data_IF_384535865467
#
_entry.id   IF_384535865467
#
_cell.length_a   1.000
_cell.length_b   1.000
_cell.length_c   1.000
_cell.angle_alpha   90.00
_cell.angle_beta   90.00
_cell.angle_gamma   90.00
#
_symmetry.space_group_name_H-M   'P 1'
#
loop_
_entity.id
_entity.type
_entity.pdbx_description
1 polymer ?
#
# COMPACT_ATOMS: atom_id res chain seq x y z
N UNK A 1 -14.44 -22.74 4.18
CA UNK A 1 -14.83 -22.13 5.36
C UNK A 1 -13.87 -22.33 6.93
N UNK A 2 -14.08 -21.84 8.13
CA UNK A 2 -13.70 -22.30 9.30
C UNK A 2 -14.23 -23.36 9.83
N UNK A 3 -15.17 -22.76 10.34
CA UNK A 3 -16.00 -23.82 11.45
C UNK A 3 -17.23 -24.44 10.61
N UNK A 4 -17.72 -25.44 11.21
CA UNK A 4 -18.84 -26.54 10.37
C UNK A 4 -19.98 -25.58 10.42
N UNK A 5 -20.39 -24.57 11.13
CA UNK A 5 -21.09 -23.83 11.44
C UNK A 5 -21.35 -22.61 10.64
N UNK A 6 -20.04 -22.34 9.78
CA UNK A 6 -19.97 -21.19 9.10
C UNK A 6 -20.96 -21.94 7.72
N UNK A 7 -20.91 -22.92 7.30
CA UNK A 7 -21.85 -23.60 5.96
C UNK A 7 -22.60 -22.62 5.61
N UNK A 8 -23.84 -22.16 6.28
CA UNK A 8 -24.99 -20.99 5.92
C UNK A 8 -24.23 -19.77 5.47
N UNK A 9 -23.29 -19.24 6.38
CA UNK A 9 -22.78 -17.99 5.91
C UNK A 9 -22.09 -18.07 4.34
N UNK A 10 -21.21 -19.22 4.55
CA UNK A 10 -20.48 -19.13 3.27
C UNK A 10 -21.52 -19.33 2.00
N UNK A 11 -22.70 -20.60 2.50
CA UNK A 11 -24.07 -20.40 1.04
C UNK A 11 -24.49 -18.75 0.74
N UNK A 12 -24.59 -18.25 1.52
CA UNK A 12 -24.95 -16.92 1.83
C UNK A 12 -24.13 -16.10 0.71
N UNK A 13 -22.61 -16.14 1.13
CA UNK A 13 -21.44 -15.68 0.20
C UNK A 13 -21.55 -15.66 -1.31
N UNK A 14 -21.60 -16.74 -1.73
CA UNK A 14 -21.95 -17.35 -3.05
C UNK A 14 -23.04 -17.13 -3.99
N UNK A 15 -24.05 -16.82 -2.42
CA UNK A 15 -25.30 -16.15 -3.42
C UNK A 15 -25.21 -14.66 -3.58
N UNK A 16 -24.51 -13.98 -2.78
CA UNK A 16 -24.05 -12.71 -3.11
C UNK A 16 -22.83 -12.40 -4.21
N UNK A 17 -21.97 -13.40 -4.88
CA UNK A 17 -21.02 -13.68 -5.61
C UNK A 17 -21.59 -13.81 -7.06
N UNK A 18 -22.70 -15.09 -6.52
CA UNK A 18 -23.33 -14.96 -8.10
C UNK A 18 -24.87 -14.53 -8.85
N UNK A 19 -24.54 -13.57 -7.79
CA UNK A 19 -26.05 -12.61 -8.10
C UNK A 19 -27.58 -13.53 -7.63
N UNK A 20 -27.28 -14.28 -6.71
CA UNK A 20 -28.59 -15.28 -6.79
C UNK A 20 -29.34 -14.86 -5.57
N UNK A 21 -30.51 -15.84 -5.53
CA UNK A 21 -31.16 -15.73 -3.71
C UNK A 21 -30.93 -16.92 -3.18
N UNK A 22 -31.09 -17.29 -1.78
CA UNK A 22 -30.87 -18.36 -0.77
C UNK A 22 -32.33 -19.43 -1.54
N UNK A 23 -33.70 -18.65 -2.30
CA UNK A 23 -34.95 -19.32 -2.66
C UNK A 23 -34.25 -19.65 -4.52
N UNK A 24 -33.51 -19.56 -4.72
CA UNK A 24 -32.96 -20.26 -6.07
C UNK A 24 -32.60 -21.31 -6.60
N UNK A 25 -33.52 -21.95 -6.73
CA UNK A 25 -33.46 -23.81 -6.80
C UNK A 25 -31.92 -23.80 -7.45
N UNK A 26 -31.61 -23.47 -8.73
CA UNK A 26 -30.45 -23.17 -9.48
C UNK A 26 -29.32 -22.21 -8.95
N UNK A 27 -29.16 -22.01 -8.04
CA UNK A 27 -28.06 -21.32 -7.18
C UNK A 27 -26.79 -22.27 -6.97
N UNK A 28 -25.66 -21.24 -7.12
CA UNK A 28 -24.51 -22.12 -6.96
C UNK A 28 -24.66 -22.67 -5.11
N UNK A 29 -24.18 -23.91 -5.25
CA UNK A 29 -24.10 -24.29 -3.96
C UNK A 29 -23.12 -25.56 -3.73
N UNK A 30 -22.69 -25.47 -2.59
CA UNK A 30 -21.54 -26.44 -2.32
C UNK A 30 -22.59 -27.76 -1.69
N UNK A 31 -21.73 -28.95 -1.92
CA UNK A 31 -22.51 -30.43 -2.28
C UNK A 31 -22.95 -30.94 -0.37
N UNK A 32 -22.38 -30.10 0.78
CA UNK A 32 -22.67 -29.92 1.87
C UNK A 32 -21.60 -29.27 3.24
N UNK A 33 -21.83 -29.44 3.90
CA UNK A 33 -21.96 -28.44 5.05
C UNK A 33 -20.06 -29.04 5.70
N UNK A 34 -19.72 -30.11 4.97
CA UNK A 34 -18.30 -30.62 5.22
C UNK A 34 -17.05 -29.86 4.52
N UNK A 35 -17.19 -28.56 3.86
CA UNK A 35 -15.63 -28.06 3.42
C UNK A 35 -15.20 -27.06 4.61
N UNK A 36 -15.06 -27.75 5.76
CA UNK A 36 -14.43 -26.75 6.74
C UNK A 36 -12.80 -27.11 7.30
N UNK A 37 -12.22 -26.25 7.77
CA UNK A 37 -11.45 -27.06 8.40
C UNK A 37 -11.40 -28.17 9.38
N UNK A 38 -11.33 -29.26 9.45
CA UNK A 38 -11.54 -30.21 10.15
C UNK A 38 -9.85 -30.45 11.06
N UNK A 39 -10.69 -31.27 12.35
CA UNK A 39 -9.25 -31.53 13.48
C UNK A 39 -8.45 -32.76 12.44
N UNK A 40 -7.89 -33.34 13.27
CA UNK A 40 -7.12 -34.13 13.26
C UNK A 40 -7.46 -35.57 13.31
N UNK A 41 -8.27 -35.44 14.28
CA UNK A 41 -9.05 -36.66 14.77
C UNK A 41 -10.31 -37.31 13.35
N UNK A 42 -11.35 -36.57 13.62
CA UNK A 42 -12.10 -36.30 12.19
C UNK A 42 -10.81 -36.84 10.92
N UNK A 43 -10.48 -35.94 10.38
CA UNK A 43 -9.74 -36.37 9.48
C UNK A 43 -8.79 -38.04 8.96
N UNK A 44 -8.64 -38.20 10.13
CA UNK A 44 -8.02 -39.67 10.62
C UNK A 44 -8.85 -40.58 10.59
N UNK A 45 -10.26 -40.36 11.04
CA UNK A 45 -11.67 -41.32 10.84
C UNK A 45 -12.38 -41.33 9.75
N UNK A 46 -12.44 -39.96 8.78
CA UNK A 46 -12.34 -40.01 7.35
C UNK A 46 -11.34 -40.89 6.51
N UNK A 47 -10.21 -40.49 6.43
CA UNK A 47 -9.46 -41.48 5.97
C UNK A 47 -8.80 -42.92 6.38
N UNK A 48 -9.86 -43.55 7.66
CA UNK A 48 -9.24 -44.36 8.25
C UNK A 48 -8.69 -45.97 7.41
N UNK A 49 -9.21 -45.90 6.26
CA UNK A 49 -9.31 -46.81 5.09
C UNK A 49 -7.94 -46.85 4.38
N UNK A 50 -7.00 -45.56 4.65
CA UNK A 50 -5.91 -44.77 4.12
C UNK A 50 -4.89 -44.10 4.95
N UNK A 51 -4.51 -44.48 5.96
CA UNK A 51 -3.84 -43.78 6.89
C UNK A 51 -2.86 -42.92 5.98
N UNK A 52 -1.59 -43.79 5.14
CA UNK A 52 -0.60 -42.81 4.45
C UNK A 52 -1.37 -41.74 3.74
N UNK A 53 -2.79 -41.47 3.59
CA UNK A 53 -2.43 -40.02 3.21
C UNK A 53 -2.66 -39.13 3.93
N UNK A 54 -2.94 -39.45 5.41
CA UNK A 54 -2.91 -38.30 6.35
C UNK A 54 -1.47 -38.19 6.57
N UNK A 55 -0.73 -39.40 6.61
CA UNK A 55 0.67 -38.88 7.06
C UNK A 55 1.36 -38.54 5.52
N UNK A 56 1.12 -38.63 4.78
CA UNK A 56 1.81 -38.22 3.73
C UNK A 56 1.36 -36.16 3.58
N UNK A 57 0.56 -35.82 3.89
CA UNK A 57 0.12 -34.27 3.98
C UNK A 57 1.61 -33.78 5.34
N UNK A 58 1.59 -34.44 6.26
CA UNK A 58 2.52 -33.62 7.10
C UNK A 58 3.69 -33.55 6.44
N UNK A 59 4.40 -35.07 5.78
CA UNK A 59 5.89 -35.20 4.85
C UNK A 59 5.87 -33.89 4.01
N UNK A 60 4.76 -34.02 3.36
CA UNK A 60 4.70 -32.51 2.04
C UNK A 60 4.97 -31.25 2.94
N UNK A 61 4.44 -30.96 4.08
CA UNK A 61 4.19 -29.56 4.93
C UNK A 61 5.72 -29.68 5.80
N UNK A 62 6.42 -30.95 6.07
CA UNK A 62 8.07 -30.57 6.13
C UNK A 62 8.97 -30.40 5.12
N UNK A 63 8.48 -30.88 3.65
CA UNK A 63 9.63 -30.70 2.63
C UNK A 63 9.29 -29.04 2.70
N UNK A 64 7.98 -28.72 2.49
CA UNK A 64 7.60 -27.31 2.28
C UNK A 64 8.91 -26.19 2.95
N UNK A 65 10.26 -25.93 2.69
CA UNK A 65 10.64 -24.65 2.95
C UNK A 65 10.55 -23.40 2.04
N UNK A 66 10.07 -22.29 2.40
CA UNK A 66 10.04 -21.04 1.97
C UNK A 66 10.47 -19.94 2.47
N UNK A 67 11.36 -19.64 2.54
CA UNK A 67 11.69 -18.19 3.19
C UNK A 67 11.58 -16.73 2.16
N UNK A 68 10.35 -16.03 3.00
CA UNK A 68 10.72 -14.59 2.37
C UNK A 68 10.79 -14.03 2.97
N UNK A 69 11.76 -12.87 2.32
CA UNK A 69 12.99 -11.98 2.61
C UNK A 69 12.05 -10.37 2.24
N UNK A 70 11.47 -9.77 3.46
CA UNK A 70 10.77 -8.70 3.84
C UNK A 70 11.65 -7.40 4.19
N UNK A 71 12.78 -7.66 4.53
CA UNK A 71 13.86 -6.69 5.36
C UNK A 71 14.66 -5.99 4.10
N UNK A 72 14.37 -6.56 2.51
CA UNK A 72 15.81 -6.19 1.57
C UNK A 72 14.66 -4.87 1.25
N UNK A 73 15.22 -4.11 0.95
CA UNK A 73 15.21 -2.84 0.03
C UNK A 73 15.79 -2.61 -1.61
N UNK A 74 14.85 -3.33 -2.64
CA UNK A 74 15.58 -3.05 -3.85
C UNK A 74 15.19 -1.76 -4.26
N UNK A 75 15.97 -0.96 -4.46
CA UNK A 75 16.19 0.37 -4.73
C UNK A 75 16.61 0.38 -6.38
N UNK A 76 15.43 1.07 -7.50
CA UNK A 76 16.60 0.78 -8.88
C UNK A 76 17.66 1.76 -8.78
N UNK A 77 18.51 1.52 -9.72
CA UNK A 77 19.59 2.67 -10.00
C UNK A 77 19.44 3.55 -10.78
N UNK A 78 19.65 4.71 -11.08
CA UNK A 78 19.82 5.74 -11.84
C UNK A 78 20.82 5.86 -12.51
N UNK A 79 20.88 6.11 -13.98
CA UNK A 79 21.99 6.42 -14.34
C UNK A 79 22.98 7.52 -13.95
N UNK A 80 24.20 7.79 -13.66
CA UNK A 80 25.03 8.18 -13.38
C UNK A 80 25.95 8.86 -13.68
N UNK A 81 26.49 10.20 -13.21
CA UNK A 81 27.74 10.55 -14.62
C UNK A 81 29.16 9.62 -13.98
N UNK A 82 30.14 9.99 -15.27
CA UNK A 82 31.16 8.86 -15.16
C UNK A 82 31.82 9.28 -13.66
N UNK A 83 32.38 8.08 -12.93
CA UNK A 83 33.04 8.13 -11.86
C UNK A 83 32.56 8.62 -10.20
N UNK A 84 30.87 9.15 -10.43
CA UNK A 84 30.23 9.99 -9.54
C UNK A 84 29.70 8.54 -8.82
N UNK A 85 29.59 8.61 -7.20
CA UNK A 85 28.69 7.75 -6.65
C UNK A 85 27.12 8.52 -6.09
N UNK A 86 26.09 7.94 -6.13
CA UNK A 86 24.76 8.23 -6.09
C UNK A 86 24.73 9.47 -4.74
N UNK A 87 25.40 9.01 -3.59
CA UNK A 87 25.96 10.45 -2.54
C UNK A 87 26.21 11.64 -3.07
N UNK A 88 27.44 11.11 -3.87
CA UNK A 88 28.16 12.20 -4.46
C UNK A 88 27.55 13.25 -5.38
N UNK A 89 26.32 12.92 -6.43
CA UNK A 89 26.03 13.03 -7.36
C UNK A 89 24.48 14.07 -6.72
N UNK A 90 24.35 13.30 -5.56
CA UNK A 90 22.99 14.11 -4.43
C UNK A 90 23.10 15.32 -3.95
N UNK A 91 24.57 15.43 -3.52
CA UNK A 91 25.26 16.35 -2.68
C UNK A 91 25.16 17.67 -3.87
N UNK A 92 25.91 17.20 -5.03
CA UNK A 92 26.18 18.01 -6.02
C UNK A 92 24.99 18.65 -6.47
N UNK A 93 23.81 17.91 -6.83
CA UNK A 93 23.22 18.78 -7.22
C UNK A 93 22.35 19.62 -6.27
N UNK A 94 22.25 19.28 -4.82
CA UNK A 94 21.95 20.07 -4.05
C UNK A 94 22.78 21.18 -3.89
N UNK A 95 23.50 21.28 -3.89
CA UNK A 95 24.64 22.64 -3.81
C UNK A 95 24.63 23.74 -4.95
N UNK A 96 24.51 22.70 -5.96
CA UNK A 96 24.05 23.69 -7.27
C UNK A 96 22.78 24.34 -7.45
N UNK A 97 21.71 23.98 -6.56
CA UNK A 97 20.52 24.51 -6.85
C UNK A 97 20.38 25.66 -5.34
N UNK A 98 21.42 25.17 -4.68
CA UNK A 98 21.13 26.21 -3.03
C UNK A 98 20.71 27.67 -3.33
N UNK A 99 21.56 27.74 -4.06
CA UNK A 99 21.34 29.48 -4.03
C UNK A 99 20.05 29.61 -5.14
N UNK A 100 19.56 28.90 -5.79
CA UNK A 100 18.06 29.49 -6.70
C UNK A 100 17.06 29.43 -5.31
N UNK A 101 16.89 28.32 -4.37
CA UNK A 101 16.03 28.96 -3.26
C UNK A 101 16.70 29.40 -2.38
N UNK A 102 17.36 29.37 -1.56
CA UNK A 102 18.35 30.31 -0.70
C UNK A 102 19.16 31.50 -1.28
N UNK A 103 18.93 32.74 -1.62
CA UNK A 103 19.53 33.48 -2.00
C UNK A 103 20.30 34.28 -1.15
N UNK A 104 20.41 34.26 0.25
CA UNK A 104 21.23 34.44 1.32
C UNK A 104 21.37 33.17 2.66
N UNK A 105 22.48 32.35 2.12
CA UNK A 105 22.98 31.32 2.66
C UNK A 105 23.87 31.64 4.35
N UNK A 106 22.75 31.15 5.38
CA UNK A 106 22.78 31.17 6.36
C UNK A 106 23.59 29.99 6.88
N UNK A 107 24.54 30.32 7.68
CA UNK A 107 25.08 29.13 8.62
C UNK A 107 23.97 28.10 8.90
N UNK A 108 22.82 28.45 9.34
CA UNK A 108 22.17 27.44 10.05
C UNK A 108 21.10 26.75 8.16
N UNK A 109 21.51 27.13 7.17
CA UNK A 109 20.93 26.45 6.03
C UNK A 109 22.02 25.54 5.71
N UNK A 110 23.14 25.77 5.51
CA UNK A 110 24.19 25.13 5.55
C UNK A 110 24.73 23.68 6.07
N UNK A 111 24.23 24.34 7.61
CA UNK A 111 24.69 23.05 8.11
C UNK A 111 23.53 22.26 8.09
N UNK A 112 21.97 22.54 8.43
CA UNK A 112 20.96 21.50 7.83
C UNK A 112 20.82 20.76 6.46
N UNK A 113 21.59 21.16 5.49
CA UNK A 113 21.86 20.99 4.66
C UNK A 113 22.88 19.53 4.67
N UNK A 114 24.08 19.91 5.14
CA UNK A 114 25.23 18.94 5.34
C UNK A 114 24.69 17.84 6.36
N UNK A 115 23.99 17.97 7.33
CA UNK A 115 23.06 17.27 8.44
C UNK A 115 22.27 16.17 7.47
N UNK A 116 21.25 16.56 6.65
CA UNK A 116 20.71 15.74 6.07
C UNK A 116 21.45 14.96 5.00
N UNK A 117 22.29 15.24 3.93
CA UNK A 117 22.86 14.72 3.13
C UNK A 117 23.63 13.48 4.03
N UNK A 118 24.58 13.86 5.29
CA UNK A 118 25.25 12.78 5.67
C UNK A 118 24.25 11.75 6.31
N UNK A 119 22.99 12.00 6.51
CA UNK A 119 21.63 10.90 7.05
C UNK A 119 21.71 10.03 6.29
N UNK A 120 21.35 10.71 4.71
CA UNK A 120 20.87 9.68 3.56
C UNK A 120 21.81 8.84 2.88
N UNK A 121 23.05 9.74 3.11
CA UNK A 121 24.27 8.69 3.22
C UNK A 121 24.39 7.18 3.81
N UNK A 122 24.26 7.67 5.30
CA UNK A 122 24.14 6.47 6.15
C UNK A 122 22.80 5.84 6.11
N UNK A 123 21.55 5.86 5.49
CA UNK A 123 20.20 5.50 5.29
C UNK A 123 20.89 4.87 3.73
N UNK A 124 21.58 4.94 3.38
CA UNK A 124 22.00 4.50 1.84
C UNK A 124 20.95 5.16 0.84
N UNK A 125 19.56 5.65 1.21
CA UNK A 125 18.80 6.01 0.18
C UNK A 125 19.02 7.01 -0.94
N UNK A 126 20.51 7.62 -1.13
CA UNK A 126 20.67 8.63 -2.34
C UNK A 126 20.06 7.85 -3.44
N UNK A 127 20.07 7.00 -4.16
CA UNK A 127 19.69 6.64 -4.96
C UNK A 127 18.06 6.59 -5.12
N UNK A 128 17.12 6.28 -3.92
CA UNK A 128 15.77 6.75 -4.00
C UNK A 128 15.61 7.91 -4.13
N UNK A 129 16.32 9.24 -3.61
CA UNK A 129 16.07 10.47 -4.12
C UNK A 129 16.35 11.15 -4.84
N UNK A 130 17.32 10.61 -5.89
CA UNK A 130 17.60 10.69 -7.17
C UNK A 130 16.69 10.06 -8.10
N UNK A 131 16.00 8.79 -8.16
CA UNK A 131 14.73 8.11 -8.90
C UNK A 131 13.23 9.38 -8.43
N UNK A 132 13.18 9.55 -7.30
CA UNK A 132 12.16 10.75 -7.14
C UNK A 132 12.22 12.17 -7.64
N UNK A 133 13.87 12.44 -8.01
CA UNK A 133 13.87 14.16 -8.50
C UNK A 133 14.18 13.63 -9.65
N UNK A 134 14.31 12.45 -10.54
CA UNK A 134 14.70 12.23 -11.71
C UNK A 134 13.25 12.00 -12.67
N UNK A 135 11.82 11.99 -11.81
CA UNK A 135 10.40 11.65 -11.86
C UNK A 135 10.19 13.12 -12.21
N UNK A 136 10.71 13.75 -10.68
CA UNK A 136 10.08 14.96 -10.51
C UNK A 136 10.42 16.25 -12.09
N UNK A 137 11.43 15.75 -12.27
CA UNK A 137 12.62 16.71 -13.58
C UNK A 137 11.84 16.68 -14.80
N UNK A 138 11.34 15.27 -15.14
CA UNK A 138 10.66 14.82 -16.19
C UNK A 138 9.18 15.62 -16.06
N UNK A 139 8.11 15.92 -15.06
CA UNK A 139 7.23 15.78 -14.86
C UNK A 139 7.54 17.95 -15.13
N UNK A 140 8.45 18.17 -14.49
CA UNK A 140 8.80 20.04 -14.68
C UNK A 140 9.39 20.25 -16.16
N UNK A 141 9.74 19.20 -16.92
CA UNK A 141 10.30 19.95 -18.31
C UNK A 141 9.08 19.27 -19.46
N UNK A 142 7.63 19.02 -18.87
CA UNK A 142 6.56 18.61 -19.61
C UNK A 142 5.57 19.24 -18.98
N UNK A 143 5.94 20.62 -18.12
CA UNK A 143 4.90 21.23 -17.48
C UNK A 143 3.78 20.08 -17.22
N UNK A 144 3.72 19.22 -16.29
CA UNK A 144 3.16 17.99 -15.40
C UNK A 144 2.82 18.86 -14.22
N UNK A 145 1.49 19.39 -13.78
CA UNK A 145 1.50 19.75 -12.53
C UNK A 145 1.94 18.59 -11.51
N UNK A 146 2.59 19.12 -9.85
CA UNK A 146 2.77 17.97 -9.08
C UNK A 146 2.74 18.69 -7.96
N UNK A 147 2.50 17.59 -6.66
CA UNK A 147 2.29 18.34 -5.76
C UNK A 147 2.96 17.04 -4.62
N UNK A 148 3.62 17.62 -3.34
CA UNK A 148 4.22 16.64 -2.21
C UNK A 148 3.35 16.39 -1.27
N UNK A 149 3.21 15.43 -0.76
CA UNK A 149 1.93 15.39 0.42
C UNK A 149 3.24 15.08 1.56
N UNK A 150 2.82 14.95 3.10
CA UNK A 150 3.57 14.39 3.75
C UNK A 150 4.52 14.64 4.63
N UNK A 151 5.66 14.27 5.30
CA UNK A 151 6.74 14.51 5.96
C UNK A 151 7.74 14.99 4.89
N UNK A 152 7.83 14.49 3.89
CA UNK A 152 8.70 14.91 2.71
C UNK A 152 8.73 16.34 2.47
N UNK A 153 7.69 17.40 2.83
CA UNK A 153 7.87 18.92 3.47
C UNK A 153 9.01 19.40 4.01
N UNK A 154 9.79 18.54 4.99
CA UNK A 154 10.50 18.92 6.11
C UNK A 154 12.06 18.82 5.76
N UNK A 155 12.19 18.42 4.41
CA UNK A 155 14.09 17.96 4.22
C UNK A 155 14.18 18.92 3.32
N UNK A 156 15.10 20.10 3.86
CA UNK A 156 16.31 20.59 2.73
C UNK A 156 16.32 20.25 1.68
N UNK A 157 16.75 18.69 1.25
CA UNK A 157 17.29 18.20 0.55
C UNK A 157 16.09 18.53 -0.91
N UNK A 158 14.98 17.82 -0.23
CA UNK A 158 14.08 17.52 -1.19
C UNK A 158 13.65 19.26 -1.83
N UNK A 159 13.92 19.95 -1.44
CA UNK A 159 13.82 21.36 -1.69
C UNK A 159 15.03 22.08 -2.86
N UNK A 160 16.08 21.43 -2.38
CA UNK A 160 16.73 21.81 -3.63
C UNK A 160 16.82 21.21 -4.37
N UNK A 161 16.39 20.08 -4.51
CA UNK A 161 15.72 18.67 -5.75
C UNK A 161 14.68 19.64 -6.48
N UNK A 162 14.05 20.43 -5.93
CA UNK A 162 12.88 21.16 -6.67
C UNK A 162 11.50 20.20 -6.47
N UNK A 163 11.66 19.07 -5.27
CA UNK A 163 10.50 18.48 -5.45
C UNK A 163 9.49 19.55 -4.20
N UNK A 164 9.76 20.30 -3.59
CA UNK A 164 9.04 20.64 -2.81
C UNK A 164 9.23 22.03 -2.34
N UNK A 165 8.15 23.05 -3.09
CA UNK A 165 8.01 24.48 -2.80
C UNK A 165 8.06 25.01 -1.31
N UNK A 166 7.67 24.00 -0.13
CA UNK A 166 8.03 24.45 1.38
C UNK A 166 9.54 24.08 2.02
N UNK A 167 9.45 25.96 2.54
CA UNK A 167 10.85 26.04 3.50
C UNK A 167 10.97 25.19 4.60
N UNK A 168 11.80 24.23 4.59
CA UNK A 168 11.62 23.68 6.15
C UNK A 168 12.33 24.40 7.17
N UNK A 169 13.01 25.11 6.75
CA UNK A 169 13.86 26.07 8.05
C UNK A 169 12.76 26.95 8.35
N UNK A 170 13.12 28.13 7.27
CA UNK A 170 11.87 28.92 7.55
C UNK A 170 10.43 28.12 8.18
N UNK A 171 10.16 27.13 8.14
CA UNK A 171 8.79 26.50 8.67
C UNK A 171 8.75 25.82 9.91
N UNK A 172 10.09 25.90 10.05
CA UNK A 172 10.80 25.20 11.74
C UNK A 172 10.19 23.94 11.41
N UNK A 173 9.86 22.79 10.04
CA UNK A 173 10.16 21.53 10.21
C UNK A 173 11.10 20.86 10.78
N UNK A 174 11.00 19.57 11.41
CA UNK A 174 11.98 18.56 11.83
C UNK A 174 12.10 17.77 10.73
N UNK A 175 13.52 17.02 10.07
CA UNK A 175 13.46 16.34 9.26
C UNK A 175 13.57 14.54 9.92
N UNK A 176 13.96 14.97 10.70
CA UNK A 176 13.97 13.47 11.74
C UNK A 176 12.27 13.02 11.15
N UNK A 177 11.34 13.53 11.61
CA UNK A 177 9.88 13.21 11.03
C UNK A 177 9.96 12.33 9.90
N UNK A 178 10.44 12.86 8.71
CA UNK A 178 10.57 12.51 7.56
C UNK A 178 11.55 11.44 7.46
N UNK A 179 13.04 11.51 7.74
CA UNK A 179 13.96 10.63 7.79
C UNK A 179 14.47 10.45 9.58
N UNK A 180 14.94 9.10 9.75
CA UNK A 180 15.27 9.04 11.34
C UNK A 180 16.88 7.87 11.22
N UNK A 181 17.71 8.28 11.24
CA UNK A 181 18.41 6.92 11.60
C UNK A 181 18.40 5.95 12.41
N UNK A 182 17.44 6.24 13.84
CA UNK A 182 17.25 5.25 14.54
C UNK A 182 16.10 4.19 14.13
N UNK A 183 15.26 4.62 12.84
CA UNK A 183 14.34 3.92 12.35
C UNK A 183 14.85 3.61 11.29
N UNK A 184 15.72 2.34 10.00
CA UNK A 184 15.77 2.23 8.97
C UNK A 184 14.36 1.87 8.23
N UNK A 185 13.39 3.05 8.30
CA UNK A 185 12.17 2.86 7.09
C UNK A 185 12.24 3.22 5.98
N UNK A 186 11.43 2.61 4.93
CA UNK A 186 11.93 3.79 3.96
C UNK A 186 11.17 4.88 4.13
N UNK A 187 11.42 6.06 3.76
CA UNK A 187 10.73 7.42 3.92
C UNK A 187 9.60 7.48 2.99
N UNK A 188 8.61 7.99 3.26
CA UNK A 188 7.73 8.30 2.07
C UNK A 188 7.31 9.35 1.45
N UNK A 189 7.71 9.50 -0.16
CA UNK A 189 7.43 10.62 -0.53
C UNK A 189 5.99 10.47 -1.49
N UNK A 190 5.37 10.85 -1.15
CA UNK A 190 3.46 11.04 -1.53
C UNK A 190 3.53 11.76 -2.57
N UNK A 191 3.89 11.23 -3.59
CA UNK A 191 3.88 12.23 -5.06
C UNK A 191 2.39 12.15 -5.96
N UNK A 192 1.69 13.44 -6.02
CA UNK A 192 0.67 13.56 -6.63
C UNK A 192 0.96 14.28 -8.00
N UNK A 193 0.07 13.76 -9.26
CA UNK A 193 0.43 14.33 -10.20
C UNK A 193 -1.05 14.91 -10.59
N UNK A 194 -1.17 16.00 -11.86
CA UNK A 194 -2.13 16.08 -12.31
C UNK A 194 -2.88 14.63 -13.35
N UNK A 195 -4.17 14.69 -12.56
CA UNK A 195 -5.25 13.64 -13.07
C UNK A 195 -5.21 12.62 -14.43
N UNK A 196 -4.97 13.97 -15.30
CA UNK A 196 -5.34 13.41 -16.96
C UNK A 196 -3.89 13.02 -17.78
N UNK A 197 -2.88 13.51 -16.78
CA UNK A 197 -1.52 13.46 -17.68
C UNK A 197 -0.26 12.60 -16.20
N UNK A 198 -1.26 11.52 -15.64
CA UNK A 198 -0.13 10.77 -14.73
C UNK A 198 -0.16 9.56 -15.35
N UNK A 199 -0.69 9.50 -16.65
CA UNK A 199 -0.09 8.23 -17.38
C UNK A 199 1.13 8.36 -18.08
N UNK A 200 1.31 9.68 -18.62
CA UNK A 200 2.54 10.18 -19.33
C UNK A 200 3.80 9.96 -18.43
N UNK A 201 3.46 10.21 -16.83
CA UNK A 201 4.67 9.58 -16.13
C UNK A 201 4.61 8.92 -15.69
N UNK A 202 3.88 7.35 -15.59
CA UNK A 202 3.42 6.10 -15.79
C UNK A 202 4.42 5.58 -17.04
N UNK A 203 4.17 6.59 -17.60
CA UNK A 203 4.88 5.84 -19.15
C UNK A 203 6.47 5.87 -18.98
N UNK A 204 6.54 7.46 -18.55
CA UNK A 204 8.31 7.59 -18.52
C UNK A 204 8.88 6.52 -17.96
N UNK A 205 8.65 6.41 -16.38
CA UNK A 205 8.88 5.11 -15.63
C UNK A 205 9.14 3.73 -16.32
N UNK A 206 7.82 3.24 -16.98
CA UNK A 206 8.07 2.25 -17.94
C UNK A 206 9.41 2.08 -18.68
N UNK A 207 9.39 3.35 -19.03
CA UNK A 207 10.20 3.58 -20.58
C UNK A 207 11.72 3.25 -19.54
N UNK A 208 12.21 4.04 -18.95
CA UNK A 208 13.30 4.28 -18.16
C UNK A 208 14.01 3.45 -17.01
N UNK A 209 12.72 2.97 -16.33
CA UNK A 209 13.26 1.71 -15.66
C UNK A 209 13.34 0.16 -16.01
N UNK A 210 12.20 0.20 -17.01
CA UNK A 210 11.79 -1.39 -17.46
C UNK A 210 10.45 -1.40 -17.48
N UNK A 211 9.61 -1.87 -18.41
CA UNK A 211 8.48 -2.39 -18.88
C UNK A 211 8.36 -3.80 -17.57
N UNK A 212 8.59 -4.53 -17.10
CA UNK A 212 9.24 -5.69 -16.64
C UNK A 212 9.33 -5.22 -15.04
N UNK A 213 9.76 -3.71 -14.96
CA UNK A 213 9.99 -3.55 -13.30
C UNK A 213 8.95 -2.41 -12.47
N UNK A 214 8.22 -2.04 -13.53
CA UNK A 214 7.34 -1.11 -13.03
C UNK A 214 6.32 -1.88 -13.61
N UNK A 215 5.01 -1.60 -12.05
CA UNK A 215 3.50 -2.21 -12.18
C UNK A 215 2.48 -1.26 -11.54
N UNK A 216 1.40 -1.16 -11.24
CA UNK A 216 0.53 -0.84 -10.17
C UNK A 216 0.23 -2.02 -8.87
N UNK A 217 0.29 -1.18 -7.95
CA UNK A 217 -0.36 -1.87 -6.71
C UNK A 217 -1.56 -2.31 -6.67
N UNK A 218 -2.22 -2.91 -6.67
CA UNK A 218 -3.53 -3.48 -6.70
C UNK A 218 -4.16 -2.92 -5.28
N UNK A 219 -5.42 -2.91 -5.77
CA UNK A 219 -6.51 -2.26 -4.77
C UNK A 219 -7.58 -3.25 -4.43
N UNK A 220 -7.44 -3.73 -2.72
CA UNK A 220 -8.96 -5.06 -2.16
C UNK A 220 -9.80 -3.97 -2.13
N UNK A 221 -10.75 -4.09 -2.45
CA UNK A 221 -12.24 -3.35 -2.38
C UNK A 221 -12.53 -4.21 -0.91
N UNK A 222 -12.80 -3.97 0.23
CA UNK A 222 -13.64 -4.67 1.17
C UNK A 222 -14.93 -4.66 1.80
N UNK A 223 -16.00 -5.61 1.79
CA UNK A 223 -17.09 -5.56 2.10
C UNK A 223 -17.31 -4.18 3.29
N UNK A 224 -17.76 -3.33 3.21
CA UNK A 224 -18.26 -1.97 4.44
C UNK A 224 -19.47 -2.04 5.20
N UNK A 225 -19.70 -1.68 5.87
CA UNK A 225 -20.72 -2.36 6.83
C UNK A 225 -21.95 -2.13 6.06
N UNK A 226 -22.58 -1.01 5.35
CA UNK A 226 -24.19 -0.59 4.95
C UNK A 226 -24.01 -1.89 3.72
N UNK A 227 -23.18 -1.91 3.18
CA UNK A 227 -22.63 -2.66 1.77
C UNK A 227 -23.31 -4.10 2.53
N UNK A 228 -22.26 -4.82 3.22
CA UNK A 228 -22.98 -5.96 3.96
C UNK A 228 -24.07 -6.00 4.40
N UNK A 229 -25.07 -5.38 5.11
CA UNK A 229 -25.82 -5.52 4.74
C UNK A 229 -26.50 -5.21 4.34
N UNK A 230 -26.34 -4.40 2.78
CA UNK A 230 -27.56 -4.84 1.63
C UNK A 230 -27.24 -6.23 0.69
N UNK A 231 -26.27 -6.26 0.69
CA UNK A 231 -26.08 -7.95 0.20
C UNK A 231 -26.52 -9.04 0.74
N UNK A 232 -26.26 -9.33 2.18
CA UNK A 232 -26.83 -9.99 2.89
C UNK A 232 -28.21 -10.28 2.47
N UNK A 233 -28.96 -8.83 2.90
CA UNK A 233 -30.12 -8.89 2.70
C UNK A 233 -31.13 -9.51 0.96
N UNK A 234 -30.34 -8.51 0.17
CA UNK A 234 -30.34 -9.37 -1.19
C UNK A 234 -30.41 -10.36 -1.52
N UNK A 235 -29.20 -10.85 -0.55
CA UNK A 235 -29.05 -12.66 -0.78
C UNK A 235 -30.05 -13.73 0.08
N UNK A 236 -30.75 -12.98 0.88
CA UNK A 236 -31.56 -13.30 1.46
C UNK A 236 -32.98 -13.42 1.07
N UNK A 237 -33.00 -12.81 -0.10
CA UNK A 237 -34.38 -12.50 -0.41
C UNK A 237 -35.60 -11.50 -0.64
N UNK A 238 -34.90 -10.48 0.60
CA UNK A 238 -35.19 -9.10 0.98
C UNK A 238 -36.16 -8.39 0.56
N UNK A 239 -36.91 -7.79 0.43
CA UNK A 239 -37.08 -6.10 -0.21
C UNK A 239 -36.22 -5.13 0.08
N UNK A 240 -35.93 -4.45 -1.08
CA UNK A 240 -34.70 -3.87 -0.95
C UNK A 240 -35.20 -2.50 0.09
N UNK A 241 -36.30 -2.07 0.29
CA UNK A 241 -37.27 -1.53 1.00
C UNK A 241 -36.72 -1.29 2.24
N UNK A 242 -36.52 -2.32 2.85
CA UNK A 242 -36.83 -2.88 3.88
C UNK A 242 -35.19 -2.78 4.31
N UNK A 243 -34.53 -3.42 3.27
CA UNK A 243 -32.93 -3.56 3.74
C UNK A 243 -32.36 -2.32 3.71
N UNK A 244 -32.78 -1.55 2.59
CA UNK A 244 -31.91 0.00 2.43
C UNK A 244 -32.73 1.09 3.91
N UNK A 245 -33.58 0.54 4.49
CA UNK A 245 -34.28 1.42 5.79
C UNK A 245 -33.11 1.10 6.93
N UNK A 246 -32.97 -0.83 7.22
CA UNK A 246 -31.48 -0.82 8.07
C UNK A 246 -30.25 -0.67 8.41
N UNK A 247 -29.86 0.01 6.76
CA UNK A 247 -28.40 0.40 6.51
C UNK A 247 -28.75 1.65 6.30
N UNK A 248 -29.67 2.44 6.60
CA UNK A 248 -29.64 3.75 6.66
C UNK A 248 -29.25 4.21 8.10
N UNK A 249 -29.19 3.58 8.78
CA UNK A 249 -29.40 3.24 10.32
C UNK A 249 -27.89 3.15 10.33
N UNK A 250 -26.72 3.01 10.00
CA UNK A 250 -25.47 2.84 9.97
C UNK A 250 -24.89 4.39 9.91
N UNK A 251 -24.25 5.24 10.67
CA UNK A 251 -23.92 6.11 10.64
C UNK A 251 -22.69 6.05 9.36
N UNK A 252 -22.71 7.63 9.20
CA UNK A 252 -21.53 7.49 7.40
C UNK A 252 -20.44 8.22 8.25
N UNK A 253 -19.39 7.25 8.45
CA UNK A 253 -17.63 7.79 8.94
C UNK A 253 -17.08 6.85 8.94
N UNK A 254 -15.48 7.10 8.07
CA UNK A 254 -14.33 6.86 7.92
C UNK A 254 -14.49 5.31 8.85
N UNK A 255 -14.60 4.49 8.80
CA UNK A 255 -13.71 2.75 9.21
C UNK A 255 -15.51 2.15 10.52
N UNK A 256 -16.31 2.79 9.84
CA UNK A 256 -17.27 2.51 10.26
C UNK A 256 -17.61 0.41 10.11
N UNK A 257 -18.38 -0.14 11.74
CA UNK A 257 -18.34 -1.31 11.99
C UNK A 257 -19.70 -1.57 12.33
N UNK A 258 -20.51 -2.40 11.90
CA UNK A 258 -21.24 -2.87 12.18
C UNK A 258 -21.86 -2.95 14.25
N UNK A 259 -20.82 -3.21 15.09
CA UNK A 259 -20.52 -2.92 16.36
C UNK A 259 -20.51 -1.63 16.24
N UNK A 260 -19.70 -1.50 16.20
CA UNK A 260 -19.56 0.31 16.18
C UNK A 260 -20.95 1.43 15.75
N UNK A 261 -21.69 0.73 15.08
CA UNK A 261 -22.92 1.38 14.80
C UNK A 261 -23.61 0.82 15.93
N UNK A 262 -23.72 -0.20 16.49
CA UNK A 262 -24.59 -1.02 17.58
C UNK A 262 -24.44 -0.01 19.15
N UNK A 263 -23.12 0.41 19.04
CA UNK A 263 -22.57 1.10 20.42
C UNK A 263 -22.82 2.26 20.16
N UNK A 264 -23.01 2.84 19.00
CA UNK A 264 -23.88 4.46 18.78
C UNK A 264 -25.20 4.53 18.60
N UNK A 265 -25.86 3.80 18.70
CA UNK A 265 -27.45 3.97 18.39
C UNK A 265 -27.82 3.06 19.76
N UNK A 266 -27.45 2.11 20.31
CA UNK A 266 -27.74 1.94 21.56
C UNK A 266 -28.06 2.92 23.08
#
# INVERSE_FOLDING_TARGET
>A
YVKQEDASTHDLLLCIGTNSTIYDNKRMKMAGDFFYLKSPPEMVELFKDIPQAVDNTERIAEMCNLELDFGRLYLPGIELPQGKTADQFLADLCHDNLHQYYPALTPEIQERLDYELEVIKQTQFANYFLVVWDIISFAKEHDILFGVRGSAAASIVLRCLGITEVDPVENKLVFERFLNLERQELPDIDLDFEDDRRDEVISYVSQKYGQDHVAQIITFGTLGARAALRDVGRALGMPYSDVDRVARLVPFAPGMTLERALDENG
#
